data_IF_409169115551
#
_entry.id   IF_409169115551
#
_cell.length_a   1.000
_cell.length_b   1.000
_cell.length_c   1.000
_cell.angle_alpha   90.00
_cell.angle_beta   90.00
_cell.angle_gamma   90.00
#
_symmetry.space_group_name_H-M   'P 1'
#
loop_
_entity.id
_entity.type
_entity.pdbx_description
1 polymer ?
#
# COMPACT_ATOMS: atom_id res chain seq x y z
N UNK A 1 -3.29 1.52 2.60
CA UNK A 1 -4.51 1.27 2.94
C UNK A 1 -5.32 2.77 3.52
N UNK A 2 -7.02 2.59 2.85
CA UNK A 2 -7.48 3.66 3.01
C UNK A 2 -8.46 3.89 4.50
N UNK A 3 -8.16 2.01 4.81
CA UNK A 3 -8.90 1.30 6.31
C UNK A 3 -7.98 2.69 7.65
N UNK A 4 -9.11 2.79 8.38
CA UNK A 4 -8.42 3.28 10.26
C UNK A 4 -7.68 2.21 10.49
N UNK A 5 -6.18 2.47 11.45
CA UNK A 5 -5.59 1.53 12.18
C UNK A 5 -6.56 0.93 13.07
N UNK A 6 -6.53 -0.25 13.45
CA UNK A 6 -6.94 -0.90 14.78
C UNK A 6 -6.07 -0.28 15.72
N UNK A 7 -6.22 -0.49 17.39
CA UNK A 7 -5.38 -0.48 18.20
C UNK A 7 -4.74 -0.92 18.74
N UNK A 8 -4.40 -1.84 18.03
CA UNK A 8 -2.77 -2.87 18.24
C UNK A 8 -2.03 -2.89 16.95
N UNK A 9 -2.57 -2.09 15.83
CA UNK A 9 -1.78 -1.68 14.18
C UNK A 9 -0.83 -0.62 14.63
N UNK A 10 0.13 -0.56 13.99
CA UNK A 10 1.54 0.29 13.86
C UNK A 10 1.83 0.79 12.79
N UNK A 11 2.07 1.89 12.40
CA UNK A 11 1.77 2.45 11.22
C UNK A 11 3.42 2.21 10.52
N UNK A 12 3.42 1.76 9.38
CA UNK A 12 4.79 1.32 8.58
C UNK A 12 4.67 -0.07 9.13
N UNK A 13 4.20 -0.70 10.03
CA UNK A 13 4.59 -1.60 10.35
C UNK A 13 3.44 -2.89 9.63
N UNK A 14 2.90 -2.75 9.19
CA UNK A 14 1.88 -3.89 8.55
C UNK A 14 0.80 -3.41 7.16
N UNK A 15 0.66 -2.05 7.52
CA UNK A 15 -0.02 -1.17 6.17
C UNK A 15 0.70 0.25 6.56
N UNK A 16 0.41 1.05 5.87
CA UNK A 16 0.49 2.65 4.94
C UNK A 16 -0.52 2.66 5.62
N UNK A 17 -1.52 3.70 6.34
CA UNK A 17 -2.70 4.04 6.38
C UNK A 17 -3.04 5.79 5.85
N UNK A 18 -3.26 6.06 5.19
CA UNK A 18 -3.37 7.21 4.31
C UNK A 18 -5.14 7.33 4.21
N UNK A 19 -5.31 8.57 3.79
CA UNK A 19 -6.50 9.08 3.15
C UNK A 19 -7.16 8.40 1.94
N UNK A 20 -8.61 8.26 1.80
CA UNK A 20 -9.34 7.62 0.88
C UNK A 20 -8.70 8.39 -0.58
N UNK A 21 -8.96 9.45 -0.66
CA UNK A 21 -8.73 10.92 -1.28
C UNK A 21 -7.19 11.02 -2.06
N UNK A 22 -6.19 10.53 -1.16
CA UNK A 22 -4.92 10.76 -1.12
C UNK A 22 -4.41 9.29 -2.05
N UNK A 23 -5.05 8.02 -1.76
CA UNK A 23 -4.81 6.92 -2.22
C UNK A 23 -5.92 6.94 -3.85
N UNK A 24 -6.62 7.42 -3.72
CA UNK A 24 -6.96 7.35 -5.28
C UNK A 24 -6.56 8.27 -6.00
N UNK A 25 -5.59 9.35 -5.76
CA UNK A 25 -5.19 10.46 -6.32
C UNK A 25 -3.59 9.43 -6.52
N UNK A 26 -3.21 8.61 -6.16
CA UNK A 26 -1.78 8.26 -5.77
C UNK A 26 -2.00 6.93 -7.13
N UNK A 27 -3.51 6.38 -6.72
CA UNK A 27 -3.39 5.15 -8.16
C UNK A 27 -4.21 5.73 -9.78
N UNK A 28 -4.59 6.90 -9.69
CA UNK A 28 -4.32 8.01 -10.62
C UNK A 28 -3.49 8.24 -11.18
N UNK A 29 -2.34 8.14 -10.50
CA UNK A 29 -0.77 8.55 -10.96
C UNK A 29 0.00 7.17 -11.02
N UNK A 30 -0.76 6.84 -10.85
CA UNK A 30 -0.20 4.80 -11.30
C UNK A 30 0.95 4.42 -10.36
N UNK A 31 0.88 5.29 -8.69
CA UNK A 31 2.04 4.89 -8.38
C UNK A 31 1.65 3.45 -7.39
N UNK A 32 0.67 2.99 -7.49
CA UNK A 32 0.33 1.42 -7.18
C UNK A 32 0.87 0.61 -7.86
N UNK A 33 1.69 -0.58 -7.92
CA UNK A 33 1.56 -1.59 -8.34
C UNK A 33 0.25 -2.54 -8.38
N UNK A 34 -0.49 -2.98 -7.48
CA UNK A 34 -1.96 -3.12 -7.51
C UNK A 34 -2.48 -2.23 -6.65
N UNK A 35 -3.49 -2.69 -6.79
CA UNK A 35 -4.41 -1.88 -5.86
C UNK A 35 -5.94 -2.52 -5.94
N UNK A 36 -6.79 -2.56 -5.15
CA UNK A 36 -8.80 -2.78 -5.02
C UNK A 36 -9.18 -2.65 -3.62
N UNK A 37 -10.44 -2.79 -4.06
CA UNK A 37 -11.66 -2.42 -2.70
C UNK A 37 -11.89 -3.42 -2.18
N UNK A 38 -12.10 -3.56 -0.75
CA UNK A 38 -12.32 -4.66 -0.06
C UNK A 38 -12.99 -3.76 1.27
N UNK A 39 -14.33 -4.21 1.73
CA UNK A 39 -15.08 -3.75 2.37
C UNK A 39 -15.08 -2.24 2.79
N UNK A 40 -15.41 -1.73 1.85
CA UNK A 40 -15.70 0.17 0.99
C UNK A 40 -14.10 0.87 1.67
N UNK A 41 -12.98 -0.14 1.72
CA UNK A 41 -11.82 0.60 1.92
C UNK A 41 -10.63 0.33 1.03
N UNK A 42 -9.86 1.12 0.03
CA UNK A 42 -8.92 0.50 -0.73
C UNK A 42 -7.59 0.02 -0.05
N UNK A 43 -7.09 -0.83 -0.48
CA UNK A 43 -5.85 -1.92 -0.38
C UNK A 43 -5.29 -1.68 -1.67
N UNK A 44 -3.72 -1.36 -1.71
CA UNK A 44 -2.80 -1.49 -2.79
C UNK A 44 -1.49 -1.57 -1.75
N UNK A 45 -0.71 -2.07 -3.10
CA UNK A 45 0.93 -2.05 -2.64
C UNK A 45 1.53 -0.56 -3.50
N UNK A 46 1.93 0.13 -2.92
CA UNK A 46 2.70 1.56 -3.20
C UNK A 46 4.41 0.97 -4.36
N UNK A 47 4.49 1.62 -5.08
CA UNK A 47 5.94 1.33 -5.26
C UNK A 47 6.96 2.23 -5.50
N UNK A 48 6.78 3.21 -4.12
CA UNK A 48 6.97 3.79 -3.48
C UNK A 48 7.83 2.55 -2.02
N UNK A 49 6.95 2.25 -1.80
CA UNK A 49 7.45 1.36 -0.81
C UNK A 49 8.44 -0.05 -1.30
N UNK A 50 7.97 -0.33 -2.16
CA UNK A 50 9.04 -1.60 -2.75
C UNK A 50 10.18 -0.99 -3.36
N UNK A 51 10.43 0.47 -3.67
CA UNK A 51 11.80 0.96 -3.68
C UNK A 51 12.46 1.36 -2.57
N UNK A 52 12.18 1.40 -1.46
CA UNK A 52 12.64 1.34 -0.43
C UNK A 52 13.27 0.40 0.48
N UNK A 53 12.73 -0.49 -0.14
CA UNK A 53 13.06 -1.94 0.68
C UNK A 53 14.23 -2.22 -0.07
N UNK A 54 14.23 -2.17 -1.40
CA UNK A 54 15.71 -2.44 -2.39
C UNK A 54 16.51 -1.79 -2.08
N UNK A 55 15.89 0.03 -2.10
CA UNK A 55 17.36 0.61 -1.45
C UNK A 55 17.85 0.46 -0.69
N UNK A 56 17.20 -0.35 0.61
CA UNK A 56 17.75 -0.92 2.26
C UNK A 56 18.45 -1.99 1.76
N UNK A 57 19.09 -2.40 0.99
CA UNK A 57 20.11 -3.80 0.50
C UNK A 57 18.92 -4.75 0.57
N UNK A 58 17.88 -4.54 0.90
CA UNK A 58 16.82 -6.08 0.90
C UNK A 58 16.36 -6.34 -0.73
N UNK A 59 16.14 -7.75 -0.75
CA UNK A 59 15.19 -8.73 -1.58
C UNK A 59 13.55 -8.53 -1.37
N UNK A 60 13.01 -7.57 -1.86
CA UNK A 60 11.14 -7.45 -1.51
C UNK A 60 10.60 -8.40 -2.42
N UNK A 61 10.37 -9.43 -1.68
CA UNK A 61 9.40 -10.74 -2.00
C UNK A 61 7.85 -9.94 -2.01
N UNK A 62 7.20 -10.18 -3.50
CA UNK A 62 5.86 -9.74 -3.33
C UNK A 62 4.68 -10.75 -3.47
N UNK A 63 3.70 -10.59 -2.61
CA UNK A 63 2.98 -11.98 -2.83
C UNK A 63 1.54 -11.52 -3.82
N UNK A 64 1.85 -11.08 -4.93
CA UNK A 64 0.54 -10.24 -5.94
C UNK A 64 -0.06 -11.21 -6.97
N UNK A 65 -1.89 -10.99 -6.60
CA UNK A 65 -2.01 -11.88 -7.25
C UNK A 65 -2.27 -11.34 -9.24
N UNK A 66 -1.82 -12.07 -10.39
CA UNK A 66 -1.36 -11.92 -11.39
C UNK A 66 -3.03 -11.44 -12.28
N UNK A 67 -2.51 -10.08 -12.72
CA UNK A 67 -4.18 -9.25 -13.98
C UNK A 67 -4.23 -9.93 -14.89
#
# INVERSE_FOLDING_TARGET
TSRKPKVDEKEGQMYLFMSRSEMETDIKCGRFLEHGEYDGNLYGTKIDSIHEVVDSGKICILDVNPQ
#
